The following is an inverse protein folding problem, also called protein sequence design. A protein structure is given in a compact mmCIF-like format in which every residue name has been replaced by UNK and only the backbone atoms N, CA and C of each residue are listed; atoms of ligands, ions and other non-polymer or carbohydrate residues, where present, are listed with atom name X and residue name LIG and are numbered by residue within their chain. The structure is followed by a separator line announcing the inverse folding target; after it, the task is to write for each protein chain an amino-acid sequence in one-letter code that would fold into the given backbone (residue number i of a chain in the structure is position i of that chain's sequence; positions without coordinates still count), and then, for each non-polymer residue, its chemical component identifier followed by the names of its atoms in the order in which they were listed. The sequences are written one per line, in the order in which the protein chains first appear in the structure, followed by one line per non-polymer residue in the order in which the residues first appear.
data_IF_800094664895
#
_entry.id   IF_800094664895
#
_cell.length_a   1.000
_cell.length_b   1.000
_cell.length_c   1.000
_cell.angle_alpha   90.00
_cell.angle_beta   90.00
_cell.angle_gamma   90.00
#
_symmetry.space_group_name_H-M   'P 1'
#
loop_
_entity.id
_entity.type
_entity.pdbx_description
1 polymer ?
#
# COMPACT_ATOMS: atom_id res chain seq x y z
N UNK A 1 7.31 36.06 10.30
CA UNK A 1 7.45 35.35 9.54
C UNK A 1 7.92 35.98 8.33
N UNK A 2 7.65 37.33 7.74
CA UNK A 2 8.10 37.65 6.44
C UNK A 2 9.15 38.64 6.77
N UNK A 3 10.18 38.67 7.52
CA UNK A 3 11.75 39.12 7.75
C UNK A 3 12.33 37.53 7.66
N UNK A 4 12.11 36.85 8.29
CA UNK A 4 12.58 35.01 7.88
C UNK A 4 12.68 34.99 6.67
N UNK A 5 11.58 35.27 5.58
CA UNK A 5 11.86 35.01 4.46
C UNK A 5 12.17 35.78 3.59
N UNK A 6 12.99 37.12 3.82
CA UNK A 6 13.22 38.06 3.54
C UNK A 6 14.50 37.64 3.51
N UNK A 7 15.02 37.55 4.51
CA UNK A 7 16.43 37.09 5.35
C UNK A 7 16.85 35.31 4.11
N UNK A 8 15.90 34.81 4.22
CA UNK A 8 16.24 33.12 3.16
C UNK A 8 16.58 33.93 1.84
N UNK A 9 15.56 34.66 1.22
CA UNK A 9 15.85 35.18 0.03
C UNK A 9 17.05 36.06 -0.42
N UNK A 10 17.98 36.49 0.86
CA UNK A 10 19.24 36.94 0.68
C UNK A 10 19.77 36.19 0.31
N UNK A 11 19.80 35.23 1.45
CA UNK A 11 21.23 34.05 1.03
C UNK A 11 20.97 33.26 0.31
N UNK A 12 19.84 32.90 0.00
CA UNK A 12 19.65 32.63 -1.84
C UNK A 12 20.14 32.77 -2.85
N UNK A 13 20.12 34.16 -2.75
CA UNK A 13 20.58 35.34 -3.82
C UNK A 13 21.92 35.07 -3.98
N UNK A 14 22.90 34.98 -2.30
CA UNK A 14 24.24 34.72 -2.32
C UNK A 14 24.51 33.58 -2.83
N UNK A 15 23.77 32.30 -2.14
CA UNK A 15 24.12 30.84 -2.84
C UNK A 15 24.35 30.87 -4.12
N UNK A 16 23.04 31.57 -5.22
CA UNK A 16 23.03 31.33 -6.67
C UNK A 16 23.90 32.01 -6.91
N UNK A 17 24.80 33.37 -6.95
CA UNK A 17 25.77 34.25 -6.85
C UNK A 17 26.88 32.88 -6.70
N UNK A 18 27.48 32.56 -6.02
CA UNK A 18 28.41 31.50 -5.83
C UNK A 18 28.10 29.93 -6.77
N UNK A 19 26.66 29.86 -6.88
CA UNK A 19 26.63 28.82 -8.02
C UNK A 19 26.86 29.32 -9.64
N UNK A 20 26.52 30.47 -9.77
CA UNK A 20 27.16 30.62 -10.86
C UNK A 20 28.77 31.20 -11.03
N UNK A 21 29.59 32.05 -10.18
CA UNK A 21 30.63 32.01 -10.08
C UNK A 21 31.86 31.03 -9.63
N UNK A 22 31.69 30.31 -8.59
CA UNK A 22 33.28 30.00 -8.28
C UNK A 22 32.93 28.48 -7.87
N UNK A 23 31.70 28.06 -7.73
CA UNK A 23 31.62 26.69 -7.50
C UNK A 23 31.96 25.63 -8.74
N UNK A 24 32.35 24.39 -7.82
CA UNK A 24 33.33 23.71 -8.77
C UNK A 24 32.28 22.88 -9.34
N UNK A 25 31.14 22.55 -8.79
CA UNK A 25 30.00 21.82 -9.41
C UNK A 25 29.14 22.26 -11.13
N UNK A 26 28.94 23.89 -11.01
CA UNK A 26 28.06 24.52 -11.23
C UNK A 26 27.97 25.78 -12.14
N UNK A 27 29.22 26.53 -11.24
CA UNK A 27 30.09 27.67 -12.20
C UNK A 27 30.99 27.48 -13.24
N UNK A 28 31.70 28.78 -13.47
CA UNK A 28 32.58 28.23 -14.58
C UNK A 28 33.70 27.69 -13.96
N UNK A 29 33.91 27.30 -12.86
CA UNK A 29 35.04 26.63 -12.37
C UNK A 29 34.69 25.11 -12.85
N UNK A 30 33.32 24.54 -13.03
CA UNK A 30 32.88 23.73 -13.01
C UNK A 30 33.79 22.54 -14.26
N UNK A 31 34.34 23.48 -15.37
CA UNK A 31 34.92 22.91 -16.24
C UNK A 31 36.46 22.02 -15.86
N UNK A 32 36.83 22.71 -14.86
CA UNK A 32 38.36 22.20 -14.31
C UNK A 32 38.26 21.52 -13.28
N UNK A 33 36.99 21.00 -12.45
CA UNK A 33 36.62 20.43 -11.43
C UNK A 33 36.33 18.94 -11.88
N UNK A 34 36.04 18.73 -13.11
CA UNK A 34 34.50 17.84 -13.96
C UNK A 34 35.28 16.42 -13.14
N UNK A 35 34.55 15.94 -12.52
CA UNK A 35 34.49 14.16 -11.60
C UNK A 35 35.76 14.15 -10.89
N UNK A 36 36.04 15.35 -10.18
CA UNK A 36 36.52 15.64 -8.82
C UNK A 36 35.65 16.51 -7.92
N UNK A 37 34.45 16.36 -8.10
CA UNK A 37 33.54 16.74 -7.11
C UNK A 37 32.44 16.07 -6.13
N UNK A 38 32.02 16.45 -5.33
CA UNK A 38 31.36 15.35 -4.23
C UNK A 38 30.73 14.37 -5.03
N UNK A 39 30.00 13.24 -4.53
CA UNK A 39 29.35 12.42 -5.33
C UNK A 39 28.13 12.50 -4.24
N UNK A 40 28.05 13.27 -3.40
CA UNK A 40 26.49 13.36 -2.80
C UNK A 40 25.26 14.21 -3.23
N UNK A 41 24.57 13.76 -4.14
CA UNK A 41 23.49 14.44 -4.29
C UNK A 41 21.80 15.07 -3.42
N UNK A 42 21.43 16.13 -3.35
CA UNK A 42 22.00 17.46 -3.94
C UNK A 42 23.27 18.03 -3.61
N UNK A 43 23.89 18.56 -4.05
CA UNK A 43 24.91 19.25 -3.03
C UNK A 43 24.54 20.11 -2.48
N UNK A 44 25.79 20.59 -1.48
CA UNK A 44 25.32 21.44 0.06
C UNK A 44 24.90 22.46 -0.80
N UNK A 45 25.45 23.88 -1.86
CA UNK A 45 24.52 24.79 -1.88
C UNK A 45 23.19 24.44 -2.22
N UNK A 46 23.18 23.20 -3.21
CA UNK A 46 21.42 23.09 -3.86
C UNK A 46 20.90 22.19 -2.52
N UNK A 47 21.16 22.07 -1.58
CA UNK A 47 20.46 21.70 -0.49
C UNK A 47 20.44 22.81 0.57
N UNK A 48 21.26 24.12 0.67
CA UNK A 48 20.84 25.21 1.50
C UNK A 48 20.40 25.96 0.62
N UNK A 49 19.79 26.25 -0.41
CA UNK A 49 18.77 26.86 -1.38
C UNK A 49 17.45 25.47 -0.88
N UNK A 50 17.65 24.71 -0.98
CA UNK A 50 16.15 23.90 -1.08
C UNK A 50 15.71 23.92 0.68
N UNK A 51 16.94 24.10 1.12
CA UNK A 51 16.48 23.61 3.06
C UNK A 51 15.67 25.50 3.35
N UNK A 52 16.81 26.24 3.05
CA UNK A 52 16.41 27.62 3.34
C UNK A 52 14.80 28.62 2.61
N UNK A 53 14.29 27.71 1.39
CA UNK A 53 13.38 27.61 0.83
C UNK A 53 11.88 27.27 1.71
N UNK A 54 12.11 26.08 2.28
CA UNK A 54 11.50 25.37 2.86
C UNK A 54 10.99 25.87 4.30
N UNK A 55 11.94 26.17 4.88
CA UNK A 55 12.39 26.14 6.60
C UNK A 55 12.36 27.56 6.75
N UNK A 56 12.84 28.17 6.08
CA UNK A 56 13.13 30.11 5.65
C UNK A 56 14.52 29.84 6.55
N UNK A 57 14.68 31.48 7.05
CA UNK A 57 16.34 31.59 7.42
C UNK A 57 16.72 31.06 8.87
N UNK A 58 15.52 30.99 9.24
CA UNK A 58 16.21 31.17 11.18
C UNK A 58 16.60 29.27 11.26
N UNK A 59 15.04 28.67 11.03
CA UNK A 59 15.21 26.87 11.12
C UNK A 59 16.08 26.45 9.93
N UNK A 60 16.16 27.07 8.46
CA UNK A 60 16.81 26.31 7.28
C UNK A 60 18.19 26.84 7.13
N UNK A 61 18.61 27.97 7.90
CA UNK A 61 20.15 28.35 8.11
C UNK A 61 21.08 27.35 9.06
N UNK A 62 20.45 27.02 10.25
CA UNK A 62 21.24 25.86 10.96
C UNK A 62 21.32 24.24 10.39
N UNK A 63 20.71 24.01 9.70
CA UNK A 63 20.54 22.69 8.90
C UNK A 63 21.10 22.73 7.77
N UNK A 64 21.38 23.87 6.79
CA UNK A 64 22.54 24.10 6.02
C UNK A 64 23.77 24.32 6.44
N UNK A 65 24.10 25.18 7.50
CA UNK A 65 25.54 24.65 8.00
C UNK A 65 25.74 23.79 8.33
N UNK A 66 24.68 22.71 9.49
CA UNK A 66 25.26 21.27 9.46
C UNK A 66 25.82 20.64 8.93
N UNK A 67 25.00 20.84 7.59
CA UNK A 67 25.67 19.75 6.54
C UNK A 67 26.41 19.82 5.94
N UNK A 68 26.85 21.65 5.90
CA UNK A 68 28.36 21.90 4.88
C UNK A 68 29.20 21.37 6.40
N UNK A 69 29.58 21.56 7.68
CA UNK A 69 30.30 21.34 8.54
C UNK A 69 30.66 20.08 8.90
N UNK A 70 29.58 19.23 8.19
CA UNK A 70 29.58 17.43 8.40
C UNK A 70 29.97 16.87 7.15
N UNK A 71 30.62 17.47 6.04
CA UNK A 71 30.94 17.04 5.22
C UNK A 71 32.35 16.36 4.98
N UNK A 72 32.30 14.87 5.89
CA UNK A 72 33.50 14.29 5.90
C UNK A 72 33.40 12.41 4.54
N UNK A 73 34.39 12.22 4.18
CA UNK A 73 34.15 10.81 3.33
C UNK A 73 33.56 9.74 4.36
N UNK A 74 34.06 9.51 5.85
CA UNK A 74 32.96 8.76 6.73
C UNK A 74 31.76 8.75 6.85
N UNK A 75 30.87 9.38 6.40
CA UNK A 75 29.54 9.98 7.23
C UNK A 75 29.09 9.33 6.36
N UNK A 76 28.05 8.14 7.92
CA UNK A 76 26.88 7.05 7.54
C UNK A 76 25.16 8.16 7.76
N UNK A 77 26.04 9.65 8.27
CA UNK A 77 24.41 10.32 8.39
C UNK A 77 24.14 10.75 6.54
N UNK A 78 22.94 10.41 6.48
CA UNK A 78 22.30 11.07 5.10
C UNK A 78 21.22 12.50 5.46
N UNK A 79 22.55 13.52 5.05
CA UNK A 79 21.55 14.42 5.17
C UNK A 79 20.92 14.93 3.45
N UNK A 80 19.85 14.03 3.75
CA UNK A 80 18.37 14.75 2.67
C UNK A 80 18.13 15.73 3.14
N UNK A 81 18.33 17.20 1.91
CA UNK A 81 17.35 18.58 2.81
C UNK A 81 15.54 18.53 2.65
N UNK A 82 15.26 17.14 2.38
CA UNK A 82 14.03 17.05 1.99
C UNK A 82 13.72 15.58 2.98
N UNK A 83 13.16 16.32 4.42
CA UNK A 83 12.66 15.89 5.41
C UNK A 83 11.25 15.51 5.25
N UNK A 84 10.96 14.72 4.73
CA UNK A 84 9.41 14.81 4.10
C UNK A 84 8.24 14.50 5.49
N UNK A 85 7.65 15.31 5.73
CA UNK A 85 6.57 15.33 6.62
C UNK A 85 5.14 14.41 6.23
N UNK A 86 5.03 13.11 6.87
CA UNK A 86 3.56 12.21 6.15
C UNK A 86 2.90 11.92 7.45
N UNK A 87 1.69 11.89 6.60
CA UNK A 87 0.32 11.33 7.32
C UNK A 87 0.17 9.98 7.31
N UNK A 88 0.38 9.29 7.81
CA UNK A 88 -0.05 7.80 6.83
C UNK A 88 -1.67 7.26 7.29
N UNK A 89 -2.33 6.99 6.47
CA UNK A 89 -3.49 6.59 6.34
C UNK A 89 -3.66 4.78 6.17
N UNK A 90 -4.27 4.26 6.87
CA UNK A 90 -4.43 2.83 6.58
C UNK A 90 -5.20 2.33 7.73
N UNK A 91 -5.60 1.28 7.39
CA UNK A 91 -6.66 0.46 8.45
C UNK A 91 -6.33 -1.29 8.53
N UNK A 92 -5.64 -1.76 7.40
CA UNK A 92 -5.30 -3.15 7.09
C UNK A 92 -4.29 -3.46 7.15
N UNK A 93 -4.15 -5.04 7.71
CA UNK A 93 -2.50 -5.26 7.83
C UNK A 93 -1.78 -5.07 6.94
N UNK A 94 -1.91 -5.29 5.75
CA UNK A 94 -1.05 -4.59 4.73
C UNK A 94 -0.39 -3.68 4.51
N UNK A 95 -0.48 -2.55 5.30
CA UNK A 95 -0.12 -0.93 5.83
C UNK A 95 1.07 -1.52 6.85
N UNK A 96 1.07 -2.48 7.55
CA UNK A 96 1.93 -2.34 8.50
C UNK A 96 3.45 -2.22 8.22
N UNK A 97 4.16 -2.62 7.45
CA UNK A 97 5.39 -2.80 6.62
C UNK A 97 5.56 -1.59 5.86
N UNK A 98 4.61 -0.58 5.37
CA UNK A 98 4.87 0.45 4.91
C UNK A 98 5.19 1.48 6.08
N UNK A 99 4.44 1.38 7.01
CA UNK A 99 4.88 2.54 8.01
C UNK A 99 6.18 2.19 8.98
N UNK A 100 6.43 1.01 8.79
CA UNK A 100 7.72 0.24 9.17
C UNK A 100 8.93 0.85 8.78
N UNK A 101 9.20 0.84 7.20
CA UNK A 101 9.67 1.76 6.51
C UNK A 101 9.60 3.11 6.54
N UNK A 102 8.65 3.54 6.38
CA UNK A 102 8.30 5.43 6.36
C UNK A 102 9.01 6.03 8.06
N UNK A 103 9.21 4.66 9.28
CA UNK A 103 9.32 5.01 10.23
C UNK A 103 10.97 4.98 10.09
N UNK A 104 11.55 4.07 9.97
CA UNK A 104 12.98 4.07 9.77
C UNK A 104 13.48 4.44 8.43
N UNK A 105 13.19 5.52 7.46
CA UNK A 105 13.68 6.04 6.90
C UNK A 105 13.82 7.43 7.87
N UNK A 106 15.27 7.97 7.80
CA UNK A 106 15.38 9.20 8.36
C UNK A 106 15.24 10.51 7.79
N UNK A 107 14.56 10.17 6.31
CA UNK A 107 13.99 11.72 5.20
C UNK A 107 12.49 11.58 5.67
N UNK A 108 11.84 10.60 6.18
CA UNK A 108 10.51 11.00 6.48
C UNK A 108 10.31 11.35 7.89
N UNK A 109 9.08 11.83 8.07
CA UNK A 109 8.85 12.16 9.39
C UNK A 109 7.81 11.71 9.46
N UNK A 110 6.81 11.01 10.22
CA UNK A 110 5.55 10.62 10.46
C UNK A 110 4.65 11.71 11.74
N UNK A 111 4.49 12.37 10.71
CA UNK A 111 3.56 13.42 11.50
C UNK A 111 2.16 13.13 12.34
N UNK A 112 1.52 12.34 11.32
CA UNK A 112 0.16 11.55 12.45
C UNK A 112 -0.09 10.43 11.55
N UNK A 113 -0.69 9.60 12.16
CA UNK A 113 -1.11 8.66 11.84
C UNK A 113 -2.72 8.38 11.50
N UNK A 114 -3.89 8.25 10.86
CA UNK A 114 -4.70 7.75 10.64
C UNK A 114 -5.61 6.48 10.11
N UNK A 115 -6.08 5.88 11.25
CA UNK A 115 -6.58 4.64 10.84
C UNK A 115 -8.17 4.83 11.25
N UNK A 116 -8.86 3.62 11.24
CA UNK A 116 -10.52 3.23 11.18
C UNK A 116 -10.70 3.03 13.05
N UNK A 117 -11.74 3.69 13.32
CA UNK A 117 -12.28 2.91 15.24
C UNK A 117 -11.65 1.67 15.28
N UNK A 118 -12.13 1.62 16.44
CA UNK A 118 -11.35 0.14 17.06
C UNK A 118 -12.78 -0.53 17.27
N UNK A 119 -12.63 -1.93 16.91
CA UNK A 119 -14.28 -2.64 16.65
C UNK A 119 -14.61 -3.45 17.54
N UNK A 120 -15.79 -3.82 17.98
CA UNK A 120 -15.42 -5.20 18.21
C UNK A 120 -15.38 -6.29 18.01
N UNK A 121 -14.66 -6.94 18.11
CA UNK A 121 -14.28 -8.42 17.24
C UNK A 121 -14.86 -9.53 18.54
N UNK A 122 -15.01 -10.64 17.75
CA UNK A 122 -15.00 -12.19 18.34
C UNK A 122 -16.60 -12.39 19.10
N UNK A 123 -17.29 -13.87 19.64
CA UNK A 123 -18.22 -13.24 19.79
C UNK A 123 -18.36 -12.71 21.15
N UNK A 124 -17.24 -12.33 22.00
CA UNK A 124 -17.68 -11.75 23.58
C UNK A 124 -17.77 -9.63 22.97
N UNK A 125 -17.70 -9.42 21.81
CA UNK A 125 -17.84 -8.45 21.51
C UNK A 125 -16.67 -7.28 22.13
N UNK A 126 -15.41 -7.80 22.65
CA UNK A 126 -14.31 -7.16 23.20
C UNK A 126 -14.06 -5.78 22.25
N UNK A 127 -13.63 -4.48 22.73
CA UNK A 127 -13.40 -3.35 21.82
C UNK A 127 -11.39 -3.77 21.32
N UNK A 128 -11.55 -3.97 20.05
CA UNK A 128 -10.11 -3.94 19.96
C UNK A 128 -9.75 -3.50 19.00
N UNK A 129 -8.53 -2.59 19.35
CA UNK A 129 -7.66 -1.36 18.91
C UNK A 129 -7.86 -2.16 17.62
N UNK A 130 -7.21 -1.08 16.38
CA UNK A 130 -7.59 -1.32 15.18
C UNK A 130 -5.40 -1.82 14.73
N UNK A 131 -5.38 -2.44 13.87
CA UNK A 131 -4.01 -3.46 13.90
C UNK A 131 -2.64 -2.11 13.55
N UNK A 132 -3.36 -1.11 13.06
CA UNK A 132 -2.22 0.02 12.41
C UNK A 132 -2.09 1.27 13.65
N UNK A 133 -3.16 1.47 14.98
CA UNK A 133 -3.31 2.18 15.96
C UNK A 133 -2.05 1.31 16.47
N UNK A 134 -2.12 0.13 17.45
CA UNK A 134 -1.68 -1.00 17.95
C UNK A 134 -0.13 -1.10 17.11
N UNK A 135 0.08 -1.47 15.93
CA UNK A 135 1.40 -1.08 15.69
C UNK A 135 2.45 0.20 15.80
N UNK A 136 1.23 1.19 15.21
CA UNK A 136 1.94 2.79 15.24
C UNK A 136 2.46 3.13 17.08
N UNK A 137 1.79 2.74 18.29
CA UNK A 137 2.08 2.62 19.34
C UNK A 137 3.38 1.87 19.66
N UNK A 138 3.74 0.60 19.54
CA UNK A 138 4.87 -0.45 19.47
C UNK A 138 5.77 0.47 18.37
N UNK A 139 5.90 1.30 17.85
CA UNK A 139 6.67 1.77 16.89
C UNK A 139 7.28 3.77 17.89
N UNK A 140 6.41 3.22 19.37
CA UNK A 140 6.95 4.64 19.61
C UNK A 140 6.50 5.79 19.19
N UNK A 141 5.39 5.96 18.10
CA UNK A 141 4.61 7.40 17.88
C UNK A 141 3.03 7.05 19.20
N UNK A 142 3.77 8.96 19.67
CA UNK A 142 2.66 9.04 20.62
C UNK A 142 0.93 8.84 20.61
N UNK A 143 0.45 8.73 21.08
CA UNK A 143 -1.13 8.76 21.06
C UNK A 143 -1.88 10.33 20.25
N UNK A 144 -1.31 11.15 20.54
CA UNK A 144 -1.38 12.76 20.80
C UNK A 144 -1.72 12.24 18.59
N UNK A 145 -0.31 12.42 18.60
CA UNK A 145 -0.21 11.57 16.92
C UNK A 145 -1.54 10.66 15.70
N UNK A 146 -1.99 10.12 16.70
CA UNK A 146 -3.32 8.30 16.45
C UNK A 146 -4.54 9.31 16.10
N UNK A 147 -5.15 9.49 15.16
CA UNK A 147 -6.51 9.91 15.25
C UNK A 147 -7.16 8.59 14.18
N UNK A 148 -8.61 8.19 14.53
CA UNK A 148 -9.65 7.10 15.09
C UNK A 148 -10.96 8.11 14.34
N UNK A 149 -11.14 9.54 13.17
CA UNK A 149 -12.20 9.87 13.27
C UNK A 149 -13.05 8.92 12.77
N UNK A 150 -14.38 8.85 13.07
CA UNK A 150 -15.49 8.18 12.40
C UNK A 150 -16.16 9.19 11.40
N UNK A 151 -16.17 9.98 11.35
CA UNK A 151 -16.74 10.65 10.11
C UNK A 151 -15.29 12.03 9.64
N UNK A 152 -15.21 11.81 8.42
CA UNK A 152 -13.64 12.83 8.41
C UNK A 152 -14.29 13.92 7.19
N UNK A 153 -15.42 14.33 6.83
CA UNK A 153 -15.91 15.04 5.61
C UNK A 153 -16.52 15.84 6.63
N UNK A 154 -15.26 17.55 6.43
CA UNK A 154 -15.83 18.49 7.47
C UNK A 154 -16.97 19.70 7.28
N UNK A 155 -17.75 19.29 5.80
CA UNK A 155 -18.59 19.81 5.40
C UNK A 155 -19.98 19.13 6.25
N UNK A 156 -20.00 17.68 6.37
CA UNK A 156 -20.83 16.96 6.89
C UNK A 156 -21.06 16.64 8.64
N UNK A 157 -19.89 17.53 9.65
CA UNK A 157 -19.66 16.92 10.55
C UNK A 157 -18.82 18.04 11.46
N UNK A 158 -19.35 18.17 12.28
CA UNK A 158 -18.22 19.06 13.60
C UNK A 158 -16.63 17.99 14.08
N UNK A 159 -17.10 16.57 13.59
CA UNK A 159 -15.73 15.77 14.04
C UNK A 159 -14.99 15.65 12.50
N UNK A 160 -15.54 15.61 11.35
CA UNK A 160 -14.85 15.76 10.44
C UNK A 160 -14.06 17.11 10.20
N UNK A 161 -14.74 18.85 10.44
CA UNK A 161 -14.22 19.68 11.03
C UNK A 161 -13.35 19.45 11.48
N UNK A 162 -13.33 19.42 12.73
CA UNK A 162 -11.99 19.15 13.90
C UNK A 162 -10.86 18.85 13.52
N UNK A 163 -11.26 17.57 12.66
CA UNK A 163 -10.09 16.34 12.11
C UNK A 163 -9.18 17.18 11.20
N UNK A 164 -10.32 17.88 10.03
CA UNK A 164 -9.20 18.31 8.35
C UNK A 164 -8.18 19.99 9.81
N UNK A 165 -9.20 19.85 10.82
CA UNK A 165 -8.49 21.14 11.29
C UNK A 165 -7.22 20.86 11.96
N UNK A 166 -7.01 19.98 12.62
CA UNK A 166 -5.92 18.94 13.04
C UNK A 166 -5.11 18.44 12.36
N UNK A 167 -5.25 17.86 11.04
CA UNK A 167 -4.67 17.16 9.51
C UNK A 167 -3.99 17.99 8.92
N UNK A 168 -4.64 19.86 8.80
CA UNK A 168 -4.04 20.69 8.28
C UNK A 168 -3.26 21.20 9.10
N UNK A 169 -2.79 21.65 10.18
CA UNK A 169 -2.45 22.04 11.40
C UNK A 169 -0.91 21.57 11.29
N UNK A 170 -0.89 20.26 11.37
CA UNK A 170 0.48 19.55 10.57
C UNK A 170 1.38 19.98 9.65
N UNK A 171 0.84 20.38 8.73
CA UNK A 171 1.32 20.52 7.19
C UNK A 171 2.15 19.42 6.90
N UNK A 172 1.28 18.53 6.60
CA UNK A 172 1.97 17.31 5.74
C UNK A 172 2.23 17.91 4.54
N UNK A 173 3.58 16.76 4.17
CA UNK A 173 4.22 17.20 2.41
C UNK A 173 3.25 15.60 1.50
N UNK A 174 2.75 14.87 2.26
CA UNK A 174 2.03 14.13 1.85
C UNK A 174 1.32 13.13 2.52
N UNK A 175 -0.03 12.87 1.68
CA UNK A 175 -0.68 11.71 3.02
C UNK A 175 -0.82 10.31 2.06
N UNK A 176 -0.01 9.38 2.77
CA UNK A 176 0.21 7.79 2.12
C UNK A 176 -1.32 7.50 2.77
N UNK A 177 -2.09 6.70 1.70
CA UNK A 177 -3.09 6.35 2.05
C UNK A 177 -3.13 4.66 1.51
N UNK A 178 -3.13 4.00 2.15
CA UNK A 178 -2.71 2.34 2.08
C UNK A 178 -4.49 1.46 2.56
N UNK A 179 -4.93 1.03 2.01
CA UNK A 179 -6.38 0.37 2.41
C UNK A 179 -6.89 0.57 3.31
N UNK A 180 -7.67 2.23 3.40
CA UNK A 180 -8.42 2.92 4.69
C UNK A 180 -9.96 2.50 5.05
N UNK A 181 -10.20 2.25 3.35
CA UNK A 181 -11.57 1.64 3.51
C UNK A 181 -12.28 3.16 3.45
N UNK A 182 -11.97 4.08 3.38
CA UNK A 182 -12.96 5.44 3.62
C UNK A 182 -13.34 6.37 2.29
N UNK A 183 -13.74 7.14 1.57
CA UNK A 183 -13.80 7.57 0.91
C UNK A 183 -13.17 9.19 1.29
N UNK A 184 -12.37 9.23 0.90
CA UNK A 184 -11.79 10.70 1.54
C UNK A 184 -12.29 12.06 0.81
N UNK A 185 -12.41 12.93 1.71
CA UNK A 185 -12.94 14.44 0.64
C UNK A 185 -12.13 15.22 0.12
N UNK A 186 -12.26 16.25 -0.87
CA UNK A 186 -11.31 16.64 -2.00
C UNK A 186 -10.86 17.44 -0.69
N UNK A 187 -11.34 18.68 -0.18
CA UNK A 187 -10.68 19.55 0.91
C UNK A 187 -9.89 18.27 1.56
N UNK A 188 -9.62 17.29 2.41
CA UNK A 188 -8.84 16.39 2.73
C UNK A 188 -7.59 16.21 1.87
N UNK A 189 -7.87 16.02 0.39
CA UNK A 189 -7.06 15.28 -0.42
C UNK A 189 -6.03 17.05 -0.96
N UNK A 190 -6.22 17.69 -0.76
CA UNK A 190 -6.30 18.86 -1.34
C UNK A 190 -4.92 19.78 0.03
N UNK A 191 -4.88 19.01 0.74
CA UNK A 191 -4.03 19.88 2.32
C UNK A 191 -2.69 19.26 1.82
N UNK A 192 -2.08 18.52 1.56
CA UNK A 192 -0.60 18.09 1.05
C UNK A 192 0.07 18.44 0.42
N UNK A 193 1.49 19.20 0.60
CA UNK A 193 2.22 19.62 -0.76
C UNK A 193 1.83 19.33 -2.06
N UNK A 194 2.47 17.94 -1.93
CA UNK A 194 2.96 16.75 -3.21
C UNK A 194 1.91 16.23 -3.34
N UNK A 195 0.98 15.57 -2.58
CA UNK A 195 -0.14 15.41 -2.64
C UNK A 195 -0.92 13.98 -1.98
N UNK A 196 -2.14 13.44 -2.02
CA UNK A 196 -2.54 12.56 -1.77
C UNK A 196 -2.10 11.17 -2.60
N UNK A 197 -1.83 10.24 -1.78
CA UNK A 197 -0.86 9.36 -2.65
C UNK A 197 -1.53 8.44 -1.72
N UNK A 198 -1.78 7.01 -3.03
CA UNK A 198 -2.67 5.99 -2.91
C UNK A 198 -1.63 4.82 -3.30
N UNK A 199 -1.14 3.96 -2.43
CA UNK A 199 -0.84 2.35 -3.05
C UNK A 199 -1.49 1.81 -2.75
N UNK A 200 -2.20 1.61 -4.00
CA UNK A 200 -3.05 0.40 -5.05
C UNK A 200 -2.17 -0.87 -5.28
N UNK A 201 -3.30 -1.78 -4.84
CA UNK A 201 -2.81 -3.32 -4.93
C UNK A 201 -3.23 -4.05 -6.84
N UNK A 202 -2.78 -3.06 -7.53
CA UNK A 202 -3.18 -3.51 -9.02
C UNK A 202 -2.13 -3.01 -9.82
N UNK A 203 -2.07 -3.72 -10.64
CA UNK A 203 -1.57 -2.56 -12.16
C UNK A 203 -2.81 -1.46 -12.74
N UNK A 204 -2.72 -0.42 -12.38
CA UNK A 204 -3.90 0.35 -13.08
C UNK A 204 -3.51 0.68 -14.53
N UNK A 205 -4.46 0.74 -15.00
CA UNK A 205 -5.78 1.49 -15.03
C UNK A 205 -6.62 0.10 -14.70
N UNK A 206 -6.39 -1.54 -14.54
CA UNK A 206 -6.88 -2.40 -14.45
C UNK A 206 -6.85 -2.48 -12.52
N UNK A 207 -8.24 -3.16 -12.47
CA UNK A 207 -8.61 -3.38 -10.82
C UNK A 207 -8.96 -2.07 -10.15
N UNK A 208 -9.40 -1.53 -10.66
CA UNK A 208 -9.87 0.05 -10.10
C UNK A 208 -10.87 -0.11 -8.56
N UNK A 209 -10.68 0.08 -7.49
CA UNK A 209 -11.82 -0.25 -6.40
C UNK A 209 -11.86 -1.48 -5.40
N UNK A 210 -12.94 -1.37 -5.05
CA UNK A 210 -12.34 -2.27 -3.58
C UNK A 210 -11.54 -3.80 -3.20
N UNK A 211 -11.33 -4.50 -3.99
CA UNK A 211 -10.97 -6.29 -4.40
C UNK A 211 -10.15 -6.17 -4.88
N UNK A 212 -8.82 -5.43 -5.66
CA UNK A 212 -8.05 -5.83 -6.49
C UNK A 212 -7.46 -7.09 -6.65
N UNK A 213 -6.97 -7.04 -5.47
CA UNK A 213 -6.02 -8.15 -5.22
C UNK A 213 -6.69 -10.08 -5.44
N UNK A 214 -7.98 -9.66 -5.05
CA UNK A 214 -9.03 -10.95 -5.05
C UNK A 214 -9.15 -10.96 -6.78
N UNK A 215 -10.20 -10.15 -7.20
CA UNK A 215 -10.55 -9.66 -8.48
C UNK A 215 -8.97 -10.61 -9.65
N UNK A 216 -7.90 -10.21 -9.49
CA UNK A 216 -6.60 -10.26 -9.99
C UNK A 216 -6.81 -12.28 -10.03
N UNK A 217 -6.76 -12.52 -9.25
CA UNK A 217 -6.70 -14.32 -9.05
C UNK A 217 -8.45 -14.86 -9.57
N UNK A 218 -9.35 -14.12 -9.58
CA UNK A 218 -10.86 -14.61 -10.40
C UNK A 218 -10.57 -14.39 -12.02
N UNK A 219 -9.59 -13.37 -12.33
CA UNK A 219 -9.80 -13.33 -13.24
C UNK A 219 -8.35 -13.66 -14.14
N UNK A 220 -7.51 -14.78 -13.12
CA UNK A 220 -6.36 -15.65 -13.53
C UNK A 220 -5.40 -15.15 -13.90
N UNK A 221 -5.35 -13.58 -13.72
CA UNK A 221 -3.90 -12.61 -13.94
C UNK A 221 -2.61 -13.72 -13.77
N UNK A 222 -1.63 -13.88 -14.32
CA UNK A 222 -0.41 -14.41 -14.08
C UNK A 222 0.87 -13.41 -13.84
N UNK A 223 -0.20 -12.00 -13.71
CA UNK A 223 1.33 -10.98 -13.77
C UNK A 223 0.11 -10.13 -12.64
N UNK A 224 1.11 -9.04 -11.05
CA UNK A 224 0.03 -8.48 -10.23
C UNK A 224 1.59 -7.31 -10.22
N UNK A 225 1.10 -6.28 -9.49
CA UNK A 225 1.48 -5.25 -9.00
C UNK A 225 0.95 -4.48 -8.18
N UNK A 226 2.23 -3.46 -7.89
CA UNK A 226 1.81 -2.08 -7.10
C UNK A 226 1.94 -1.36 -7.77
N UNK A 227 0.82 -0.17 -7.69
CA UNK A 227 0.85 1.05 -8.24
C UNK A 227 0.69 2.21 -7.31
N UNK A 228 1.29 3.21 -7.39
CA UNK A 228 1.69 4.31 -6.56
C UNK A 228 0.96 5.36 -7.72
N UNK A 229 -0.63 6.18 -6.64
CA UNK A 229 -0.74 6.97 -8.08
C UNK A 229 -1.37 8.39 -6.67
N UNK A 230 -1.73 9.12 -7.77
CA UNK A 230 -2.26 10.39 -6.75
C UNK A 230 -3.97 9.89 -6.84
N UNK A 231 -4.42 10.54 -5.52
CA UNK A 231 -5.76 10.13 -5.12
C UNK A 231 -6.64 11.60 -6.09
N UNK A 232 -7.73 12.09 -6.66
CA UNK A 232 -8.52 12.55 -6.81
C UNK A 232 -10.11 12.19 -6.24
N UNK A 233 -11.21 12.87 -6.44
CA UNK A 233 -12.44 12.38 -6.18
C UNK A 233 -12.97 11.08 -6.31
N UNK A 234 -12.38 10.71 -7.66
CA UNK A 234 -12.98 9.25 -8.03
C UNK A 234 -12.33 7.76 -7.05
N UNK A 235 -12.75 7.16 -7.80
CA UNK A 235 -12.44 5.60 -7.01
C UNK A 235 -11.27 5.06 -7.78
N UNK A 236 -10.01 5.39 -7.50
CA UNK A 236 -8.77 4.89 -7.90
C UNK A 236 -8.51 5.33 -9.45
N UNK A 237 -9.12 6.45 -9.54
CA UNK A 237 -9.09 7.29 -10.69
C UNK A 237 -7.56 8.19 -11.19
N UNK A 238 -7.13 8.42 -10.12
CA UNK A 238 -6.00 9.71 -10.15
C UNK A 238 -4.41 8.81 -10.99
N UNK A 239 -3.98 10.14 -11.35
CA UNK A 239 -2.49 9.75 -12.31
C UNK A 239 -1.82 8.77 -11.59
N UNK A 240 -0.91 7.65 -12.69
CA UNK A 240 -0.31 7.15 -11.84
C UNK A 240 1.43 7.41 -12.07
N UNK A 241 1.79 7.44 -10.66
CA UNK A 241 3.76 7.69 -10.40
C UNK A 241 4.44 7.13 -10.91
N UNK A 242 4.42 5.89 -10.15
CA UNK A 242 5.13 4.28 -10.71
C UNK A 242 4.15 3.19 -10.26
N UNK A 243 4.87 2.03 -11.29
CA UNK A 243 4.03 0.85 -10.96
C UNK A 243 5.15 0.03 -10.70
N UNK A 244 5.31 -1.42 -9.90
CA UNK A 244 5.94 -2.01 -9.82
C UNK A 244 5.20 -3.30 -9.82
N UNK A 245 5.41 -4.30 -11.22
CA UNK A 245 4.87 -5.84 -11.22
C UNK A 245 5.61 -6.59 -10.97
N UNK A 246 4.92 -8.07 -10.85
CA UNK A 246 5.60 -9.25 -10.27
C UNK A 246 4.74 -10.28 -10.79
N UNK A 247 5.51 -11.30 -11.28
CA UNK A 247 4.88 -12.91 -11.64
C UNK A 247 3.81 -13.50 -10.31
N UNK A 248 2.60 -13.97 -10.58
CA UNK A 248 1.83 -14.76 -9.78
C UNK A 248 2.04 -16.03 -10.41
N UNK A 249 3.22 -17.12 -9.26
CA UNK A 249 2.64 -18.48 -9.54
C UNK A 249 1.75 -19.52 -9.12
N UNK A 250 1.57 -20.53 -9.71
CA UNK A 250 0.69 -21.26 -10.10
C UNK A 250 -0.26 -21.57 -8.46
N UNK A 251 0.47 -21.78 -7.82
CA UNK A 251 0.45 -22.61 -6.70
C UNK A 251 0.44 -21.21 -5.63
N UNK A 252 0.08 -20.09 -5.48
CA UNK A 252 0.24 -18.81 -4.92
C UNK A 252 -1.30 -18.38 -4.22
N UNK A 253 -1.77 -17.76 -3.61
CA UNK A 253 -3.14 -17.17 -3.32
C UNK A 253 -2.85 -16.02 -3.09
N UNK A 254 -4.16 -15.31 -2.85
CA UNK A 254 -3.98 -13.56 -2.46
C UNK A 254 -3.40 -13.32 -0.99
N UNK A 255 -3.51 -14.56 -0.45
CA UNK A 255 -2.57 -14.05 0.85
C UNK A 255 -0.68 -14.13 0.49
N UNK A 256 -0.18 -14.82 0.10
CA UNK A 256 1.15 -15.15 -1.16
C UNK A 256 1.11 -13.58 -1.45
N UNK A 257 0.06 -13.19 -1.94
CA UNK A 257 0.63 -11.82 -3.09
C UNK A 257 0.87 -10.78 -1.90
N UNK A 258 -0.07 -10.58 -0.82
CA UNK A 258 0.07 -9.83 -0.14
C UNK A 258 1.33 -9.14 0.80
N UNK A 259 1.62 -10.98 1.10
CA UNK A 259 2.94 -10.82 1.41
C UNK A 259 4.05 -10.83 0.94
N UNK A 260 3.97 -10.82 -0.32
CA UNK A 260 5.09 -10.27 -1.05
C UNK A 260 4.87 -8.95 -1.17
N UNK A 261 3.58 -8.32 -1.60
CA UNK A 261 3.69 -7.05 -1.86
C UNK A 261 4.27 -6.08 -0.75
N UNK A 262 3.83 -6.69 0.81
CA UNK A 262 4.57 -6.42 2.00
C UNK A 262 5.98 -6.32 1.89
N UNK A 263 6.78 -7.09 1.08
CA UNK A 263 7.97 -7.49 1.08
C UNK A 263 8.55 -6.06 0.02
N UNK A 264 8.17 -6.09 -0.98
CA UNK A 264 8.90 -5.12 -1.85
C UNK A 264 8.06 -3.53 -1.85
N UNK A 265 7.02 -3.43 -1.34
CA UNK A 265 6.24 -2.26 -1.53
C UNK A 265 6.86 -0.61 -0.45
N UNK A 266 6.90 -1.35 0.56
CA UNK A 266 7.85 -0.45 1.44
C UNK A 266 8.78 0.37 1.04
N UNK A 267 9.62 0.03 0.47
CA UNK A 267 10.94 0.48 -0.47
C UNK A 267 10.45 1.02 -1.39
N UNK A 268 9.97 0.35 -1.90
CA UNK A 268 9.07 1.28 -3.66
C UNK A 268 8.13 2.13 -3.24
N UNK A 269 7.75 2.49 -2.08
CA UNK A 269 6.79 3.39 -1.97
C UNK A 269 8.03 4.87 -1.68
N UNK A 270 8.93 4.58 -0.41
CA UNK A 270 10.05 5.76 -0.18
C UNK A 270 10.87 5.98 -1.67
N UNK A 271 11.07 5.21 -2.27
CA UNK A 271 11.97 5.76 -3.07
C UNK A 271 10.80 6.11 -4.27
N UNK A 272 9.77 6.16 -4.53
CA UNK A 272 8.87 6.85 -5.26
C UNK A 272 8.54 8.16 -4.91
N UNK A 273 8.37 8.15 -3.59
CA UNK A 273 7.79 9.28 -3.00
C UNK A 273 9.03 10.94 -3.13
N UNK A 274 10.30 10.36 -3.57
CA UNK A 274 11.26 10.71 -2.76
C UNK A 274 11.68 11.16 -4.85
N UNK A 275 11.61 10.53 -5.17
CA UNK A 275 11.21 10.88 -7.03
C UNK A 275 10.50 11.75 -7.02
N UNK A 276 9.31 11.53 -6.71
CA UNK A 276 8.18 12.44 -7.24
C UNK A 276 8.34 13.76 -7.01
N UNK A 277 8.44 14.38 -5.55
CA UNK A 277 8.94 15.38 -4.94
C UNK A 277 9.91 15.88 -5.23
N UNK A 278 11.28 15.11 -5.96
CA UNK A 278 12.17 15.75 -6.94
C UNK A 278 12.03 16.22 -8.03
N UNK A 279 10.45 16.00 -8.47
CA UNK A 279 10.09 15.92 -9.99
C UNK A 279 11.09 15.10 -11.13
N UNK A 280 11.63 14.06 -10.41
CA UNK A 280 11.82 12.98 -11.40
C UNK A 280 11.26 12.26 -12.26
N UNK A 281 9.96 12.34 -11.70
CA UNK A 281 8.85 11.14 -12.51
C UNK A 281 8.10 12.13 -12.72
N UNK A 282 7.70 11.55 -14.20
CA UNK A 282 5.74 12.44 -14.35
C UNK A 282 4.81 11.52 -13.99
N UNK A 283 3.76 12.48 -13.86
CA UNK A 283 2.71 11.55 -13.70
C UNK A 283 1.86 11.42 -15.29
N UNK A 284 1.26 9.90 -15.32
CA UNK A 284 0.57 8.91 -16.38
C UNK A 284 -0.91 9.22 -15.94
N UNK A 285 -1.93 9.55 -16.95
CA UNK A 285 -2.86 9.68 -17.13
C UNK A 285 -3.42 8.29 -17.26
N UNK A 286 -4.17 7.95 -16.50
CA UNK A 286 -5.07 6.43 -17.06
C UNK A 286 -6.05 6.45 -18.01
N UNK A 287 -5.70 5.18 -19.11
CA UNK A 287 -6.51 4.78 -19.96
C UNK A 287 -7.49 4.00 -19.64
N UNK A 288 -8.47 4.91 -19.61
CA UNK A 288 -9.86 4.53 -19.41
C UNK A 288 -10.45 3.39 -20.46
N UNK A 289 -9.97 2.62 -21.85
CA UNK A 289 -10.40 1.19 -22.54
C UNK A 289 -9.66 0.43 -21.56
N UNK A 290 -8.70 0.16 -20.87
CA UNK A 290 -8.10 -0.51 -19.88
C UNK A 290 -8.54 -1.05 -18.71
N UNK A 291 -9.54 0.17 -17.84
CA UNK A 291 -10.36 0.13 -16.54
C UNK A 291 -11.13 -1.35 -16.89
N UNK A 292 -11.00 -2.34 -15.76
CA UNK A 292 -11.89 -3.32 -14.93
C UNK A 292 -11.67 -2.59 -13.99
N UNK A 293 -13.26 -2.69 -13.13
CA UNK A 293 -13.59 -2.08 -12.04
C UNK A 293 -13.96 -3.38 -11.30
N UNK A 294 -13.30 -3.72 -9.81
CA UNK A 294 -13.64 -4.51 -8.73
C UNK A 294 -14.76 -4.10 -7.97
N UNK A 295 -15.34 -5.09 -7.43
CA UNK A 295 -16.48 -4.93 -6.39
C UNK A 295 -16.52 -5.68 -5.10
N UNK A 296 -17.19 -4.70 -4.18
CA UNK A 296 -16.81 -5.46 -2.90
C UNK A 296 -17.33 -6.90 -2.64
N UNK A 297 -16.76 -7.77 -2.14
CA UNK A 297 -16.59 -8.71 -1.95
C UNK A 297 -17.66 -9.44 -0.90
N UNK A 298 -18.49 -10.13 -1.38
CA UNK A 298 -19.95 -10.71 -0.27
C UNK A 298 -19.40 -12.06 0.37
N UNK A 299 -20.16 -12.12 1.51
CA UNK A 299 -20.25 -13.90 2.00
C UNK A 299 -20.28 -15.23 0.94
N UNK A 300 -21.53 -14.90 -0.19
CA UNK A 300 -21.78 -15.72 -1.09
C UNK A 300 -20.89 -15.54 -1.72
N UNK A 301 -20.14 -14.45 -2.25
CA UNK A 301 -19.43 -14.94 -3.37
C UNK A 301 -18.13 -16.15 -3.18
N UNK A 302 -17.56 -16.93 -1.86
CA UNK A 302 -17.21 -17.68 -1.90
C UNK A 302 -18.07 -19.03 -2.01
N UNK A 303 -19.15 -19.00 -2.36
CA UNK A 303 -20.08 -20.54 -2.47
C UNK A 303 -19.34 -20.85 -3.65
N UNK A 304 -18.94 -22.29 -4.37
CA UNK A 304 -19.18 -22.88 -5.25
C UNK A 304 -19.77 -24.03 -4.91
N UNK A 305 -20.26 -24.21 -6.29
CA UNK A 305 -20.66 -26.15 -6.67
C UNK A 305 -19.92 -27.20 -7.23
N UNK A 306 -19.04 -27.86 -6.25
CA UNK A 306 -17.96 -28.68 -6.30
C UNK A 306 -18.79 -29.92 -7.72
N UNK A 307 -19.82 -30.13 -7.86
CA UNK A 307 -19.95 -31.06 -9.01
C UNK A 307 -20.55 -30.12 -10.29
N UNK A 308 -20.48 -28.93 -10.86
CA UNK A 308 -20.55 -28.32 -11.66
C UNK A 308 -20.03 -26.94 -12.35
N UNK A 309 -19.45 -26.55 -11.24
CA UNK A 309 -18.52 -25.43 -11.80
C UNK A 309 -17.23 -26.31 -11.96
N UNK A 310 -16.31 -25.59 -13.10
CA UNK A 310 -15.12 -25.85 -13.34
C UNK A 310 -14.26 -25.99 -12.02
N UNK A 311 -12.85 -26.99 -12.58
CA UNK A 311 -12.09 -26.60 -11.26
C UNK A 311 -10.94 -25.41 -11.65
N UNK A 312 -11.14 -24.96 -12.75
CA UNK A 312 -10.73 -23.56 -13.05
C UNK A 312 -11.69 -21.90 -11.75
N UNK A 313 -12.88 -22.74 -11.97
CA UNK A 313 -13.35 -21.23 -11.29
C UNK A 313 -13.15 -21.31 -10.07
N UNK A 314 -13.08 -22.71 -9.55
CA UNK A 314 -13.20 -23.27 -8.08
C UNK A 314 -11.92 -22.89 -7.64
N UNK A 315 -10.45 -23.50 -8.19
CA UNK A 315 -9.42 -22.69 -8.02
C UNK A 315 -8.68 -21.34 -8.09
N UNK A 316 -9.68 -20.34 -8.88
CA UNK A 316 -9.42 -19.17 -9.00
C UNK A 316 -10.01 -18.49 -7.78
N UNK A 317 -11.56 -18.68 -7.29
CA UNK A 317 -11.79 -18.80 -6.01
C UNK A 317 -11.19 -18.74 -4.83
N UNK A 318 -10.75 -20.38 -5.00
CA UNK A 318 -9.57 -20.85 -3.88
C UNK A 318 -8.76 -20.06 -3.70
N UNK A 319 -7.94 -19.64 -4.90
CA UNK A 319 -6.65 -18.61 -4.62
C UNK A 319 -7.17 -17.28 -4.07
N UNK A 320 -8.20 -16.94 -4.88
CA UNK A 320 -8.37 -15.25 -4.27
C UNK A 320 -8.91 -14.92 -3.11
N UNK A 321 -9.98 -15.85 -2.63
CA UNK A 321 -10.71 -16.07 -1.80
C UNK A 321 -9.98 -16.61 -0.10
N UNK A 322 -8.56 -17.05 -0.28
CA UNK A 322 -7.91 -17.89 0.94
C UNK A 322 -7.94 -17.19 1.97
N UNK A 323 -8.23 -16.10 2.38
CA UNK A 323 -7.90 -15.27 3.55
C UNK A 323 -9.79 -15.04 3.96
N UNK A 324 -10.57 -14.81 3.21
CA UNK A 324 -12.09 -14.00 3.03
C UNK A 324 -12.80 -13.99 1.88
N UNK A 325 -13.66 -14.46 1.69
CA UNK A 325 -14.73 -14.96 2.47
C UNK A 325 -14.59 -16.46 3.04
N UNK A 326 -13.08 -17.34 2.06
CA UNK A 326 -13.08 -18.73 2.22
C UNK A 326 -14.21 -19.12 1.33
N UNK A 327 -13.85 -20.41 0.06
CA UNK A 327 -14.53 -20.87 -0.38
C UNK A 327 -15.31 -22.22 -0.09
N UNK A 328 -16.32 -22.63 0.08
CA UNK A 328 -17.42 -23.85 0.44
C UNK A 328 -18.31 -24.20 -0.39
N UNK A 329 -19.27 -24.75 0.10
CA UNK A 329 -20.03 -25.75 -0.59
C UNK A 329 -20.94 -26.01 0.43
N UNK A 330 -22.40 -26.53 -0.40
CA UNK A 330 -23.62 -27.05 0.52
C UNK A 330 -23.48 -28.56 0.31
N UNK A 331 -23.53 -29.32 1.36
CA UNK A 331 -23.84 -30.47 1.24
C UNK A 331 -24.77 -31.13 2.30
N UNK A 332 -26.13 -31.44 2.43
CA UNK A 332 -27.22 -31.53 2.81
C UNK A 332 -27.74 -30.50 3.81
N UNK A 333 -27.47 -29.07 3.33
CA UNK A 333 -27.88 -28.32 3.77
C UNK A 333 -26.94 -27.70 4.87
N UNK A 334 -25.50 -28.16 5.23
CA UNK A 334 -24.72 -27.89 5.75
C UNK A 334 -23.79 -27.38 5.12
N UNK A 335 -22.89 -26.70 5.94
CA UNK A 335 -21.76 -25.60 5.15
C UNK A 335 -20.50 -26.26 5.15
N UNK A 336 -19.65 -26.67 4.19
CA UNK A 336 -18.30 -27.41 3.66
C UNK A 336 -17.45 -26.26 3.44
N UNK A 337 -16.21 -26.15 3.96
CA UNK A 337 -15.38 -25.11 3.76
C UNK A 337 -14.09 -25.37 3.12
N UNK A 338 -13.77 -25.53 2.17
CA UNK A 338 -12.52 -26.06 1.62
C UNK A 338 -10.97 -25.30 2.26
N UNK A 339 -10.21 -25.79 3.30
CA UNK A 339 -9.38 -25.18 4.03
C UNK A 339 -7.85 -25.05 3.09
N UNK A 340 -7.67 -26.51 2.42
CA UNK A 340 -6.47 -26.76 1.46
C UNK A 340 -6.70 -27.51 0.40
N UNK A 341 -6.60 -26.95 -0.79
CA UNK A 341 -6.58 -27.80 -1.63
C UNK A 341 -5.09 -27.24 -2.89
N UNK A 342 -4.46 -28.66 -2.96
CA UNK A 342 -3.15 -28.17 -4.29
C UNK A 342 -3.66 -29.58 -5.44
N UNK A 343 -2.98 -28.75 -6.19
CA UNK A 343 -3.01 -29.03 -7.54
C UNK A 343 -1.63 -29.30 -8.28
N UNK A 344 -2.01 -30.47 -8.86
CA UNK A 344 -0.76 -30.60 -10.17
C UNK A 344 -0.80 -30.09 -11.36
N UNK A 345 -0.41 -28.91 -11.54
CA UNK A 345 -0.40 -28.11 -12.85
C UNK A 345 -0.72 -28.63 -13.84
N UNK A 346 0.55 -29.78 -14.47
CA UNK A 346 0.31 -30.67 -15.21
C UNK A 346 -1.58 -30.85 -15.90
N UNK A 347 -2.08 -32.00 -14.44
CA UNK A 347 -3.26 -32.26 -14.89
C UNK A 347 -4.28 -31.20 -14.48
N UNK A 348 -4.36 -29.82 -14.35
CA UNK A 348 -5.11 -28.94 -14.25
C UNK A 348 -5.01 -28.45 -16.00
N UNK A 349 -3.60 -27.69 -16.18
CA UNK A 349 -4.26 -27.64 -17.34
C UNK A 349 -4.39 -28.23 -18.85
N UNK A 350 -4.85 -29.57 -18.32
CA UNK A 350 -5.46 -30.58 -19.61
C UNK A 350 -6.66 -30.71 -19.03
N UNK A 351 -7.65 -30.66 -17.64
CA UNK A 351 -8.54 -30.80 -17.19
C UNK A 351 -9.44 -29.83 -16.53
N UNK A 352 -8.80 -28.65 -16.84
CA UNK A 352 -9.29 -27.45 -15.53
C UNK A 352 -10.71 -27.25 -15.80
N UNK A 353 -11.62 -27.93 -16.94
CA UNK A 353 -12.86 -27.35 -17.24
C UNK A 353 -14.04 -28.64 -16.51
N UNK A 354 -13.60 -29.43 -16.23
CA UNK A 354 -14.48 -30.63 -15.49
C UNK A 354 -14.02 -30.21 -13.60
N UNK A 355 -15.09 -30.78 -12.97
CA UNK A 355 -16.08 -30.04 -11.93
C UNK A 355 -14.49 -31.09 -10.62
N UNK A 356 -14.55 -30.15 -9.48
CA UNK A 356 -13.78 -30.85 -8.79
C UNK A 356 -14.24 -31.92 -8.53
N UNK A 357 -15.07 -32.83 -7.99
CA UNK A 357 -15.78 -33.90 -7.82
C UNK A 357 -16.77 -34.31 -9.42
N UNK A 358 -16.61 -35.73 -9.98
CA UNK A 358 -17.14 -36.00 -10.10
C UNK A 358 -18.40 -36.36 -10.14
N UNK A 359 -19.42 -37.17 -10.75
CA UNK A 359 -20.54 -37.32 -10.51
C UNK A 359 -20.99 -38.91 -9.77
N UNK A 360 -19.51 -39.43 -9.99
CA UNK A 360 -19.41 -41.16 -9.11
C UNK A 360 -18.38 -41.05 -7.85
N UNK A 361 -18.23 -39.66 -7.24
CA UNK A 361 -18.06 -38.52 -5.72
C UNK A 361 -16.42 -39.13 -6.12
N UNK A 362 -15.53 -39.39 -7.09
CA UNK A 362 -14.20 -39.28 -6.69
C UNK A 362 -13.79 -37.85 -7.55
N UNK A 363 -12.50 -37.54 -6.66
CA UNK A 363 -11.56 -35.88 -6.75
C UNK A 363 -11.38 -35.72 -8.41
N UNK A 364 -11.27 -35.05 -8.56
CA UNK A 364 -10.63 -34.39 -9.73
C UNK A 364 -9.08 -34.66 -9.95
N UNK A 365 -8.72 -35.63 -10.88
CA UNK A 365 -7.43 -36.22 -11.41
C UNK A 365 -6.24 -35.35 -10.65
N UNK A 366 -6.40 -33.79 -10.79
CA UNK A 366 -5.63 -32.79 -10.41
C UNK A 366 -4.91 -32.66 -8.92
N UNK A 367 -5.93 -33.17 -8.23
CA UNK A 367 -6.16 -32.81 -6.72
C UNK A 367 -4.78 -33.78 -5.72
N UNK A 368 -3.91 -33.20 -5.45
CA UNK A 368 -3.17 -33.90 -4.96
C UNK A 368 -3.44 -33.92 -3.89
N UNK A 369 -4.18 -32.78 -2.70
CA UNK A 369 -4.30 -32.62 -1.23
C UNK A 369 -5.27 -31.97 -1.56
N UNK A 370 -6.45 -32.57 -0.51
CA UNK A 370 -7.28 -31.35 -0.30
C UNK A 370 -7.87 -31.85 1.03
N UNK A 371 -8.14 -30.46 2.07
CA UNK A 371 -8.60 -30.76 3.31
C UNK A 371 -9.83 -29.54 3.29
N UNK A 372 -11.51 -30.73 3.77
CA UNK A 372 -12.31 -29.36 4.13
C UNK A 372 -12.92 -29.48 5.46
N UNK A 373 -13.48 -28.84 5.98
CA UNK A 373 -14.10 -28.34 7.48
C UNK A 373 -15.67 -28.19 7.39
N UNK A 374 -16.41 -29.37 7.58
CA UNK A 374 -17.91 -29.44 7.77
C UNK A 374 -18.21 -28.80 9.20
N UNK A 375 -19.29 -27.73 8.96
CA UNK A 375 -19.40 -26.93 9.58
C UNK A 375 -19.47 -27.52 11.26
N UNK A 376 -19.48 -26.77 12.21
CA UNK A 376 -19.06 -27.64 13.66
C UNK A 376 -17.91 -28.52 13.94
N UNK A 377 -17.33 -29.17 12.66
CA UNK A 377 -16.22 -29.92 12.93
C UNK A 377 -14.72 -29.81 12.74
N UNK A 378 -14.13 -30.73 12.92
CA UNK A 378 -12.16 -29.96 12.62
C UNK A 378 -12.44 -30.38 11.30
N UNK A 379 -10.97 -29.92 10.68
CA UNK A 379 -10.47 -30.18 9.08
C UNK A 379 -10.07 -31.40 9.34
N UNK A 380 -10.47 -32.13 7.90
CA UNK A 380 -9.99 -33.28 7.57
C UNK A 380 -10.05 -33.79 5.90
N UNK A 381 -9.19 -35.05 5.65
CA UNK A 381 -8.93 -35.09 4.31
C UNK A 381 -10.26 -35.63 3.62
N UNK A 382 -10.40 -35.56 2.10
CA UNK A 382 -11.23 -36.28 1.33
C UNK A 382 -12.08 -37.96 1.93
N UNK A 383 -10.97 -38.63 1.72
CA UNK A 383 -11.31 -39.66 2.11
C UNK A 383 -12.12 -40.07 3.61
N UNK A 384 -11.53 -39.32 4.42
CA UNK A 384 -12.77 -39.05 5.66
C UNK A 384 -13.82 -38.74 5.85
N UNK A 385 -13.78 -37.67 4.97
CA UNK A 385 -14.92 -36.94 4.21
C UNK A 385 -15.87 -37.86 3.60
N UNK A 386 -15.43 -38.49 2.50
CA UNK A 386 -16.14 -39.93 1.77
C UNK A 386 -16.83 -40.79 2.45
N UNK A 387 -16.00 -41.28 3.56
CA UNK A 387 -16.44 -42.42 4.71
C UNK A 387 -17.58 -41.72 5.63
N UNK A 388 -17.29 -40.72 5.80
CA UNK A 388 -18.45 -39.81 7.31
C UNK A 388 -19.55 -39.26 6.40
N UNK A 389 -19.32 -39.28 5.39
CA UNK A 389 -20.83 -38.22 5.07
C UNK A 389 -21.47 -38.83 3.78
N UNK A 390 -20.67 -38.84 2.56
CA UNK A 390 -20.82 -39.57 1.38
C UNK A 390 -21.56 -40.85 1.47
N UNK A 391 -20.94 -42.07 2.48
CA UNK A 391 -21.13 -43.32 2.33
C UNK A 391 -22.72 -43.43 3.14
N UNK A 392 -23.31 -42.00 3.77
CA UNK A 392 -24.33 -42.12 3.93
C UNK A 392 -25.53 -41.74 3.53
N UNK A 393 -24.99 -40.79 2.57
CA UNK A 393 -26.30 -40.47 1.42
C UNK A 393 -26.12 -40.87 0.40
N UNK A 394 -25.47 -42.26 -0.05
CA UNK A 394 -25.91 -43.10 -1.49
C UNK A 394 -25.83 -44.15 -0.59
#
# INVERSE_FOLDING_TARGET
MLFDKILAKIVIFLIKIYQKTISPDKGILSFYFKGKICSHEPHCSEYSIRTLKRYGFLNGFPISIDRILHCLPSMHKIYDPEHYRVVFISSAPIGTPFLDELVADPRFEVVGIVTQPDKPVGRGLTLQENIIKTHAKKLGISDSKIQTPTKINPEKSIEGKNFFDRLSAVKPDFLVVIAYGKIIPQNILDIPVFGPINVHGSLLPKYRGASPIQTIFLNQEKESGITIMHMDAGMDTGDIICQKSFEIPFDRTCKDCIEHMQIIGPKFLNQTLRNYAKNNLKTQKQDENKVICCKKIEKSDGEVNVFTDSLEEIYAKYRGFFLWPRIYFLFEGKKVIIEKLVLEKKYYEEKSDFPLISSNGDLHPAVQEIHIKPEGKKSMDWNSFKNGYLKKAL
#
